data_IF_423868721716
#
_entry.id   IF_423868721716
#
_cell.length_a   1.000
_cell.length_b   1.000
_cell.length_c   1.000
_cell.angle_alpha   90.00
_cell.angle_beta   90.00
_cell.angle_gamma   90.00
#
_symmetry.space_group_name_H-M   'P 1'
#
loop_
_entity.id
_entity.type
_entity.pdbx_description
1 polymer ?
#
# COMPACT_ATOMS: atom_id res chain seq x y z
N UNK A 1 12.40 19.56 7.25
CA UNK A 1 13.07 18.39 7.34
C UNK A 1 12.71 17.24 6.39
N UNK A 2 13.40 17.57 5.16
CA UNK A 2 12.13 16.37 4.25
C UNK A 2 13.34 15.19 4.02
N UNK A 3 13.02 13.76 4.62
CA UNK A 3 14.41 13.21 4.47
C UNK A 3 13.98 12.35 2.75
N UNK A 4 14.29 12.84 2.16
CA UNK A 4 15.02 12.18 0.88
C UNK A 4 15.87 10.99 1.03
N UNK A 5 15.45 9.69 1.41
CA UNK A 5 16.06 8.67 1.35
C UNK A 5 16.13 7.99 0.05
N UNK A 6 16.41 7.71 -0.50
CA UNK A 6 16.79 7.05 -1.90
C UNK A 6 16.24 5.52 -1.13
N UNK A 7 15.64 5.26 -2.38
CA UNK A 7 14.51 3.79 -1.64
C UNK A 7 15.28 2.42 -2.74
N UNK A 8 16.62 2.55 -3.04
CA UNK A 8 17.43 1.53 -3.09
C UNK A 8 18.21 0.67 -2.25
N UNK A 9 16.62 0.13 -1.72
CA UNK A 9 17.69 -0.90 -0.78
C UNK A 9 17.23 -2.18 -2.11
N UNK A 10 18.62 -2.50 -2.28
CA UNK A 10 18.91 -3.65 -2.97
C UNK A 10 18.63 -5.12 -2.21
N UNK A 11 17.66 -5.23 -2.82
CA UNK A 11 17.01 -6.52 -2.27
C UNK A 11 17.53 -7.82 -3.12
N UNK A 12 18.31 -8.35 -3.05
CA UNK A 12 18.49 -9.75 -3.47
C UNK A 12 17.63 -10.58 -4.09
N UNK A 13 17.78 -11.71 -4.28
CA UNK A 13 17.12 -12.46 -5.13
C UNK A 13 16.10 -13.43 -3.68
N UNK A 14 15.51 -12.57 -3.20
CA UNK A 14 14.38 -13.23 -2.43
C UNK A 14 13.03 -13.04 -2.27
N UNK A 15 12.44 -14.29 -2.58
CA UNK A 15 10.64 -14.97 -2.74
C UNK A 15 10.27 -13.64 -2.65
N UNK A 16 9.21 -13.50 -3.10
CA UNK A 16 8.28 -13.10 -3.47
C UNK A 16 7.34 -13.06 -1.67
N UNK A 17 7.71 -12.73 -0.77
CA UNK A 17 7.17 -12.97 0.72
C UNK A 17 6.23 -11.91 1.21
N UNK A 18 5.73 -12.04 1.70
CA UNK A 18 4.39 -11.43 2.12
C UNK A 18 4.93 -9.68 2.57
N UNK A 19 3.58 -8.99 1.71
CA UNK A 19 3.50 -7.65 2.36
C UNK A 19 4.14 -7.07 3.67
N UNK A 20 5.54 -6.10 3.50
CA UNK A 20 5.82 -5.63 4.76
C UNK A 20 4.78 -4.88 5.48
N UNK A 21 4.80 -4.43 7.17
CA UNK A 21 3.77 -3.80 7.20
C UNK A 21 3.26 -2.71 6.61
N UNK A 22 4.04 -1.80 6.54
CA UNK A 22 4.03 -0.24 5.82
C UNK A 22 3.53 -0.48 4.53
N UNK A 23 3.22 -1.61 3.96
CA UNK A 23 2.83 -2.23 2.39
C UNK A 23 1.43 -2.56 2.78
N UNK A 24 1.39 -3.26 3.90
CA UNK A 24 -0.12 -3.73 4.35
C UNK A 24 -0.92 -2.81 5.00
N UNK A 25 -0.41 -1.43 5.05
CA UNK A 25 -1.63 -0.41 5.62
C UNK A 25 -1.79 0.65 4.30
N UNK A 26 -1.40 0.20 3.44
CA UNK A 26 -1.10 0.89 2.15
C UNK A 26 -2.36 0.13 1.35
N UNK A 27 -2.42 -1.14 1.59
CA UNK A 27 -3.12 -1.90 1.34
C UNK A 27 -4.42 -2.49 1.56
N UNK A 28 -4.35 -1.67 2.82
CA UNK A 28 -5.99 -2.17 3.27
C UNK A 28 -6.50 -0.79 3.23
N UNK A 29 -5.74 0.28 2.95
CA UNK A 29 -7.11 1.81 2.56
C UNK A 29 -7.04 1.65 0.91
N UNK A 30 -6.11 1.25 0.41
CA UNK A 30 -6.14 0.91 -1.28
C UNK A 30 -7.99 -0.37 -0.98
N UNK A 31 -7.80 -1.33 -0.46
CA UNK A 31 -8.87 -2.02 -0.57
C UNK A 31 -10.76 -1.60 -0.14
N UNK A 32 -10.30 -0.52 0.91
CA UNK A 32 -11.13 0.29 1.35
C UNK A 32 -11.39 1.72 0.30
N UNK A 33 -11.15 1.27 -1.15
CA UNK A 33 -11.29 2.08 -2.31
C UNK A 33 -10.99 3.64 -2.04
N UNK A 34 -10.06 3.69 -0.86
CA UNK A 34 -9.11 5.44 -0.54
C UNK A 34 -8.57 5.19 -1.83
N UNK A 35 -8.46 6.47 -1.99
CA UNK A 35 -7.36 6.64 -3.28
C UNK A 35 -6.06 7.11 -2.58
N UNK A 36 -4.82 7.64 -3.43
CA UNK A 36 -3.11 7.44 -3.18
C UNK A 36 -3.08 8.42 -2.15
N UNK A 37 -4.07 9.83 -2.02
CA UNK A 37 -3.78 11.14 -1.46
C UNK A 37 -4.49 10.86 -0.19
N UNK A 38 -5.61 10.35 -0.20
CA UNK A 38 -6.27 10.26 1.53
C UNK A 38 -5.62 8.85 2.06
N UNK A 39 -4.91 8.13 1.70
CA UNK A 39 -4.49 7.03 2.02
C UNK A 39 -2.91 7.87 2.25
N UNK A 40 -2.24 8.99 1.63
CA UNK A 40 -1.05 9.10 2.05
C UNK A 40 -1.19 10.43 3.36
N UNK A 41 -2.31 10.92 3.54
CA UNK A 41 -2.40 11.84 4.36
C UNK A 41 -3.25 10.47 5.65
N UNK A 42 -3.88 9.47 5.81
CA UNK A 42 -3.74 9.05 7.00
C UNK A 42 -2.58 8.19 7.27
N UNK A 43 -1.44 8.04 6.53
CA UNK A 43 -0.35 7.60 6.87
C UNK A 43 0.68 8.45 6.53
N UNK A 44 0.31 9.70 7.12
CA UNK A 44 1.88 11.10 6.98
C UNK A 44 2.47 10.43 6.13
N UNK A 45 2.71 10.43 5.05
CA UNK A 45 3.48 10.68 3.96
C UNK A 45 2.77 11.27 2.54
N UNK A 46 4.08 10.88 1.22
CA UNK A 46 3.54 11.82 0.11
C UNK A 46 1.85 10.73 -1.05
N UNK A 47 1.61 11.09 -1.57
CA UNK A 47 0.71 10.19 -2.39
C UNK A 47 1.71 9.61 -3.72
N UNK A 48 3.09 10.23 -4.16
CA UNK A 48 3.93 9.57 -4.75
C UNK A 48 4.87 8.47 -4.16
N UNK A 49 4.95 8.85 -2.55
CA UNK A 49 5.51 7.62 -1.96
C UNK A 49 4.46 6.28 -2.15
N UNK A 50 3.13 6.44 -1.82
CA UNK A 50 2.34 5.81 -1.75
C UNK A 50 2.07 4.47 -3.33
N UNK A 51 2.15 5.59 -4.09
CA UNK A 51 2.79 4.91 -5.40
C UNK A 51 3.72 4.28 -5.72
N UNK A 52 4.88 4.89 -5.22
CA UNK A 52 5.68 3.79 -5.33
C UNK A 52 6.02 2.62 -4.55
N UNK A 53 5.50 2.57 -3.30
CA UNK A 53 4.83 1.46 -2.71
C UNK A 53 4.32 0.30 -3.36
N UNK A 54 2.88 0.82 -3.59
CA UNK A 54 2.15 0.23 -4.59
C UNK A 54 2.88 -0.31 -5.77
N UNK A 55 4.06 0.12 -6.24
CA UNK A 55 4.64 0.01 -7.67
C UNK A 55 5.75 -1.28 -7.34
N UNK A 56 6.78 -1.13 -6.14
CA UNK A 56 7.48 -2.06 -5.88
C UNK A 56 6.61 -3.34 -5.42
N UNK A 57 5.79 -3.16 -4.58
CA UNK A 57 4.44 -4.85 -4.25
C UNK A 57 4.11 -5.40 -5.46
N UNK A 58 4.18 -4.53 -6.86
CA UNK A 58 3.86 -4.97 -7.89
C UNK A 58 5.27 -5.28 -8.69
N UNK A 59 5.82 -4.51 -8.62
CA UNK A 59 7.08 -5.07 -9.16
C UNK A 59 7.55 -6.71 -8.56
N UNK A 60 7.88 -6.66 -6.92
CA UNK A 60 7.98 -8.01 -6.52
C UNK A 60 6.98 -8.50 -6.67
N UNK A 61 5.67 -8.88 -7.22
CA UNK A 61 4.95 -9.41 -7.20
C UNK A 61 4.92 -10.02 -8.70
N UNK A 62 5.36 -9.49 -9.58
CA UNK A 62 5.12 -9.67 -10.81
C UNK A 62 3.54 -9.34 -11.30
N UNK A 63 2.72 -8.73 -10.82
CA UNK A 63 1.70 -8.09 -10.85
C UNK A 63 1.18 -6.78 -11.57
N UNK A 64 0.61 -6.83 -12.28
CA UNK A 64 0.28 -6.09 -13.95
C UNK A 64 -0.71 -4.88 -13.42
N UNK A 65 -2.01 -5.22 -12.21
CA UNK A 65 -2.69 -4.59 -12.27
C UNK A 65 -2.95 -4.15 -10.71
N UNK A 66 -3.33 -3.10 -9.93
CA UNK A 66 -3.70 -2.85 -8.73
C UNK A 66 -4.70 -3.62 -8.52
N UNK A 67 -5.98 -3.51 -9.09
CA UNK A 67 -6.79 -4.71 -8.81
C UNK A 67 -6.46 -6.31 -8.93
N UNK A 68 -5.46 -6.74 -9.50
CA UNK A 68 -4.95 -7.81 -9.48
C UNK A 68 -3.64 -7.82 -8.53
N UNK A 69 -3.45 -6.80 -7.70
CA UNK A 69 -2.57 -6.61 -6.22
C UNK A 69 -3.61 -6.96 -5.29
N UNK A 70 -4.86 -6.15 -4.82
CA UNK A 70 -5.92 -6.83 -4.26
C UNK A 70 -6.27 -8.24 -4.19
N UNK A 71 -6.74 -8.28 -5.44
CA UNK A 71 -7.19 -9.96 -5.49
C UNK A 71 -6.10 -11.49 -5.24
N UNK A 72 -4.40 -11.30 -5.20
CA UNK A 72 -3.93 -11.93 -5.17
C UNK A 72 -3.15 -11.65 -3.50
N UNK A 73 -3.07 -10.65 -2.85
CA UNK A 73 -2.47 -10.42 -1.56
C UNK A 73 -2.88 -11.57 -1.07
N UNK A 74 -1.90 -12.49 0.09
CA UNK A 74 -2.46 -13.50 0.99
C UNK A 74 -3.09 -12.23 2.51
N UNK A 75 -4.64 -12.47 2.47
CA UNK A 75 -5.06 -10.87 3.62
C UNK A 75 -5.29 -11.87 4.78
N UNK A 76 -5.08 -13.19 4.86
CA UNK A 76 -5.15 -14.45 6.11
C UNK A 76 -3.52 -14.15 6.78
N UNK A 77 -2.84 -13.42 6.20
CA UNK A 77 -1.19 -12.88 6.31
C UNK A 77 -1.39 -11.56 7.25
N UNK A 78 -2.40 -10.81 7.30
CA UNK A 78 -2.51 -9.28 7.40
C UNK A 78 -2.56 -9.19 8.97
N UNK A 79 -1.18 -8.94 9.29
CA UNK A 79 -1.48 -8.85 11.35
C UNK A 79 -2.58 -8.30 11.63
N UNK A 80 -3.09 -8.60 12.52
CA UNK A 80 -4.54 -8.25 13.54
C UNK A 80 -4.10 -6.60 14.30
N UNK A 81 -3.41 -6.59 14.28
CA UNK A 81 -2.77 -5.02 15.02
C UNK A 81 -3.22 -4.24 13.77
N UNK A 82 -3.20 -4.33 12.76
CA UNK A 82 -3.52 -3.32 11.68
C UNK A 82 -5.10 -3.21 11.73
N UNK A 83 -5.73 -3.87 12.46
CA UNK A 83 -7.17 -4.12 12.06
C UNK A 83 -7.95 -2.89 12.81
N UNK A 84 -7.27 -1.68 13.22
CA UNK A 84 -7.57 -0.75 13.84
C UNK A 84 -8.02 0.16 12.69
N UNK A 85 -7.51 0.10 11.81
CA UNK A 85 -7.72 0.79 10.20
C UNK A 85 -8.92 0.57 9.54
N UNK A 86 -9.75 -0.64 10.11
CA UNK A 86 -10.64 -0.75 9.48
C UNK A 86 -11.76 0.34 9.63
N UNK A 87 -11.56 0.56 11.14
CA UNK A 87 -13.27 1.46 11.79
C UNK A 87 -12.44 3.16 11.66
N UNK A 88 -13.18 3.25 10.28
CA UNK A 88 -12.96 4.83 9.57
C UNK A 88 -13.85 5.09 8.48
N UNK A 89 -14.49 5.42 8.80
CA UNK A 89 -15.01 6.72 7.49
C UNK A 89 -15.68 6.17 6.14
N UNK A 90 -16.83 5.88 5.86
CA UNK A 90 -17.81 6.29 4.71
C UNK A 90 -17.84 7.24 4.19
N UNK A 91 -17.02 8.58 4.07
CA UNK A 91 -17.22 9.56 3.43
C UNK A 91 -16.72 9.84 2.90
N UNK A 92 -15.79 9.88 1.36
CA UNK A 92 -15.29 10.57 0.53
C UNK A 92 -15.36 10.29 -0.61
N UNK A 93 -16.16 11.00 -1.68
CA UNK A 93 -16.17 11.06 -2.94
C UNK A 93 -15.34 10.71 -4.10
N UNK A 94 -15.21 10.04 -4.63
CA UNK A 94 -14.32 9.66 -5.96
C UNK A 94 -14.47 11.36 -6.40
N UNK A 95 -12.55 11.35 -6.99
CA UNK A 95 -12.68 12.61 -7.69
C UNK A 95 -12.27 11.73 -8.88
N UNK A 96 -13.21 12.49 -10.32
CA UNK A 96 -13.25 12.32 -11.57
C UNK A 96 -12.03 11.38 -12.36
N UNK A 97 -11.67 10.63 -12.57
CA UNK A 97 -11.22 10.26 -14.25
C UNK A 97 -10.03 11.31 -14.68
#
# INVERSE_FOLDING_TARGET
MSQRRGFHRKLGPREPGPPRPREWEVLLLLRQGLEDEAIAERLGITPSTVRGHIYRLRERLGIASRAELLQRIPWEQCPSELQILKAGDRDHPKPGR
#
